data_IF_464306064377
#
_entry.id   IF_464306064377
#
_cell.length_a   1.000
_cell.length_b   1.000
_cell.length_c   1.000
_cell.angle_alpha   90.00
_cell.angle_beta   90.00
_cell.angle_gamma   90.00
#
_symmetry.space_group_name_H-M   'P 1'
#
loop_
_entity.id
_entity.type
_entity.pdbx_description
1 polymer ?
#
# COMPACT_ATOMS: atom_id res chain seq x y z
N UNK A 1 17.76 -12.26 -6.15
CA UNK A 1 19.16 -11.56 -5.96
C UNK A 1 18.63 -9.62 -6.96
N UNK A 2 19.38 -9.00 -6.27
CA UNK A 2 18.73 -7.22 -6.61
C UNK A 2 18.37 -6.98 -7.74
N UNK A 3 17.18 -6.55 -8.08
CA UNK A 3 17.52 -5.64 -9.71
C UNK A 3 19.12 -4.29 -9.74
N UNK A 4 18.97 -3.96 -10.75
CA UNK A 4 20.24 -3.12 -11.58
C UNK A 4 19.67 -1.94 -10.86
N UNK A 5 18.55 -1.52 -10.68
CA UNK A 5 17.80 -0.46 -9.93
C UNK A 5 18.06 -0.40 -8.36
N UNK A 6 17.87 -1.14 -8.26
CA UNK A 6 18.15 -1.31 -6.38
C UNK A 6 19.68 -1.27 -5.95
N UNK A 7 20.64 -1.77 -7.00
CA UNK A 7 22.16 -1.93 -6.59
C UNK A 7 22.60 -0.34 -6.62
N UNK A 8 22.09 0.02 -7.69
CA UNK A 8 22.56 1.65 -7.91
C UNK A 8 22.19 2.40 -6.98
N UNK A 9 21.18 2.34 -6.24
CA UNK A 9 20.26 2.83 -5.52
C UNK A 9 21.37 2.89 -3.81
N UNK A 10 21.78 1.55 -3.74
CA UNK A 10 22.27 1.29 -2.81
C UNK A 10 24.18 2.15 -2.18
N UNK A 11 24.13 2.51 -3.45
CA UNK A 11 25.77 3.03 -3.62
C UNK A 11 25.11 4.88 -4.02
N UNK A 12 23.84 5.27 -3.90
CA UNK A 12 23.26 6.47 -3.71
C UNK A 12 23.49 6.59 -2.32
N UNK A 13 24.52 7.83 -1.70
CA UNK A 13 24.67 8.06 -0.01
C UNK A 13 24.23 9.11 -0.49
N UNK A 14 24.63 10.18 -1.13
CA UNK A 14 24.09 11.30 -1.67
C UNK A 14 22.91 11.68 -1.35
N UNK A 15 22.12 11.27 -1.49
CA UNK A 15 20.18 11.03 -1.38
C UNK A 15 19.86 11.71 -0.19
N UNK A 16 19.23 13.40 -0.51
CA UNK A 16 19.23 14.10 0.91
C UNK A 16 17.25 13.38 1.26
N UNK A 17 17.45 14.63 2.17
CA UNK A 17 15.63 14.27 2.28
C UNK A 17 14.86 14.31 0.97
N UNK A 18 13.60 13.53 0.62
CA UNK A 18 12.84 13.71 0.02
C UNK A 18 11.29 15.02 -0.12
N UNK A 19 10.66 15.83 -0.89
CA UNK A 19 10.05 16.80 -0.44
C UNK A 19 9.30 16.45 -0.81
N UNK A 20 7.99 16.59 -0.12
CA UNK A 20 6.60 15.75 -0.15
C UNK A 20 6.10 16.67 -1.73
N UNK A 21 5.23 16.15 -3.01
CA UNK A 21 5.11 16.80 -3.95
C UNK A 21 3.87 17.54 -3.35
N UNK A 22 3.35 18.70 -4.40
CA UNK A 22 1.80 18.99 -4.12
C UNK A 22 0.88 18.06 -4.93
N UNK A 23 -0.56 18.07 -3.95
CA UNK A 23 -1.69 17.67 -4.48
C UNK A 23 -2.12 17.20 -6.19
N UNK A 24 -1.74 18.81 -6.46
CA UNK A 24 -1.72 19.14 -8.39
C UNK A 24 -0.94 17.65 -9.12
N UNK A 25 0.29 17.50 -8.45
CA UNK A 25 1.37 16.71 -9.51
C UNK A 25 1.14 15.38 -9.13
N UNK A 26 0.15 15.00 -8.42
CA UNK A 26 -0.46 13.46 -7.97
C UNK A 26 -1.90 13.26 -8.54
N UNK A 27 -1.93 11.92 -9.01
CA UNK A 27 -2.99 10.97 -9.00
C UNK A 27 -3.82 10.49 -7.79
N UNK A 28 -4.75 11.58 -7.76
CA UNK A 28 -6.57 11.10 -7.03
C UNK A 28 -7.11 10.48 -7.57
N UNK A 29 -8.20 9.75 -6.83
CA UNK A 29 -9.92 9.05 -7.62
C UNK A 29 -10.39 9.79 -7.91
N UNK A 30 -10.72 11.18 -7.07
CA UNK A 30 -11.57 12.17 -7.77
C UNK A 30 -10.97 12.68 -9.16
N UNK A 31 -10.03 12.89 -9.42
CA UNK A 31 -9.65 13.28 -10.86
C UNK A 31 -10.27 12.50 -12.10
N UNK A 32 -11.32 13.21 -12.71
CA UNK A 32 -12.15 12.13 -13.92
C UNK A 32 -11.01 11.56 -14.64
N UNK A 33 -10.11 11.85 -15.09
CA UNK A 33 -9.02 11.30 -16.54
C UNK A 33 -8.26 10.61 -16.13
N UNK A 34 -8.67 10.11 -13.93
CA UNK A 34 -7.90 8.46 -13.90
C UNK A 34 -8.83 7.15 -13.44
N UNK A 35 -10.18 8.18 -14.21
CA UNK A 35 -11.15 6.68 -14.03
C UNK A 35 -10.95 5.50 -14.75
N UNK A 36 -10.32 5.97 -15.85
CA UNK A 36 -10.34 5.12 -17.04
C UNK A 36 -9.16 3.68 -16.79
N UNK A 37 -9.15 2.92 -17.01
CA UNK A 37 -8.41 1.54 -17.20
C UNK A 37 -7.28 1.32 -16.03
N UNK A 38 -6.96 -0.25 -15.68
CA UNK A 38 -5.91 -0.35 -15.16
C UNK A 38 -6.75 -1.52 -13.94
N UNK A 39 -5.76 -2.70 -13.52
CA UNK A 39 -5.49 -3.36 -12.26
C UNK A 39 -5.16 -2.69 -11.17
N UNK A 40 -6.32 -2.70 -9.85
CA UNK A 40 -5.44 -2.39 -9.05
C UNK A 40 -4.80 -3.38 -7.58
N UNK A 41 -4.16 -3.06 -7.09
CA UNK A 41 -3.54 -3.68 -5.87
C UNK A 41 -3.37 -2.76 -4.75
N UNK A 42 -4.74 -3.68 -3.65
CA UNK A 42 -5.20 -2.73 -2.46
C UNK A 42 -3.75 -2.53 -1.88
N UNK A 43 -3.33 -1.42 -0.74
CA UNK A 43 -2.70 -1.30 0.20
C UNK A 43 -4.10 -1.67 1.24
N UNK A 44 -3.15 -2.05 2.76
CA UNK A 44 -4.10 -2.43 3.64
C UNK A 44 -4.92 -0.82 4.06
N UNK A 45 -4.34 -0.19 4.11
CA UNK A 45 -5.25 0.59 4.71
C UNK A 45 -6.79 1.49 3.91
N UNK A 46 -6.91 0.70 2.81
CA UNK A 46 -8.05 1.10 1.58
C UNK A 46 -9.04 -0.59 2.88
N UNK A 47 -8.93 -1.23 3.10
CA UNK A 47 -9.65 -2.56 3.52
C UNK A 47 -10.11 -1.75 4.99
N UNK A 48 -8.77 -1.36 6.04
CA UNK A 48 -9.47 -0.51 6.86
C UNK A 48 -10.25 0.50 6.69
N UNK A 49 -10.03 1.43 6.18
CA UNK A 49 -10.78 2.03 6.13
C UNK A 49 -12.33 1.92 5.39
N UNK A 50 -12.53 1.23 4.82
CA UNK A 50 -13.95 0.12 4.20
C UNK A 50 -14.16 0.11 5.40
N UNK A 51 -13.98 -0.81 6.13
CA UNK A 51 -14.01 -1.82 7.74
C UNK A 51 -14.87 0.10 8.25
N UNK A 52 -13.99 0.76 8.40
CA UNK A 52 -14.71 1.91 8.97
C UNK A 52 -15.36 3.00 8.88
N UNK A 53 -15.68 2.79 7.63
CA UNK A 53 -16.40 3.92 6.71
C UNK A 53 -16.26 5.03 7.01
N UNK A 54 -15.04 5.14 6.62
CA UNK A 54 -14.06 5.89 5.77
C UNK A 54 -13.46 6.08 4.29
N UNK A 55 -14.38 4.86 4.10
CA UNK A 55 -13.89 5.24 2.61
C UNK A 55 -15.08 5.98 1.67
N UNK A 56 -14.12 7.31 1.08
CA UNK A 56 -14.91 7.91 0.00
C UNK A 56 -16.10 7.32 -0.92
N UNK A 57 -17.20 7.89 -1.18
CA UNK A 57 -17.75 7.70 -2.41
C UNK A 57 -17.36 7.55 -3.41
N UNK A 58 -16.53 8.00 -4.23
CA UNK A 58 -15.60 8.04 -5.38
C UNK A 58 -14.78 6.75 -5.37
N UNK A 59 -14.66 5.96 -4.01
CA UNK A 59 -13.53 4.96 -4.08
C UNK A 59 -14.65 3.66 -4.27
N UNK A 60 -15.65 3.98 -3.55
CA UNK A 60 -16.27 3.13 -3.72
C UNK A 60 -16.93 2.32 -5.34
N UNK A 61 -17.04 3.55 -5.83
CA UNK A 61 -17.37 3.39 -7.59
C UNK A 61 -16.33 3.17 -7.75
N UNK A 62 -15.12 3.30 -8.03
CA UNK A 62 -13.55 2.93 -8.30
C UNK A 62 -14.12 1.27 -8.24
N UNK A 63 -13.98 0.97 -6.86
CA UNK A 63 -13.34 -0.68 -6.51
C UNK A 63 -14.89 -1.70 -7.22
N UNK A 64 -16.09 -0.97 -7.82
CA UNK A 64 -16.92 -1.86 -8.57
C UNK A 64 -16.67 -1.73 -9.84
N UNK A 65 -15.77 -0.64 -10.32
CA UNK A 65 -15.76 -0.35 -11.83
C UNK A 65 -14.18 -1.38 -12.38
N UNK A 66 -13.36 -1.37 -11.27
CA UNK A 66 -11.54 -2.15 -11.60
C UNK A 66 -11.90 -3.68 -11.32
N UNK A 67 -10.85 -3.92 -11.55
CA UNK A 67 -10.38 -5.34 -11.23
C UNK A 67 -9.39 -4.85 -10.10
N UNK A 68 -9.60 -6.12 -9.00
CA UNK A 68 -8.62 -5.62 -7.88
C UNK A 68 -8.18 -7.13 -7.47
N UNK A 69 -6.47 -6.31 -7.27
CA UNK A 69 -5.81 -7.80 -6.79
C UNK A 69 -5.73 -7.50 -5.31
N UNK A 70 -5.30 -8.41 -4.57
CA UNK A 70 -4.69 -8.33 -3.50
C UNK A 70 -3.84 -9.19 -3.21
N UNK A 71 -2.64 -8.43 -1.95
CA UNK A 71 -1.46 -9.24 -1.25
C UNK A 71 -1.81 -9.42 -0.62
N UNK A 72 -1.33 -11.27 -0.30
CA UNK A 72 -0.74 -11.63 1.17
C UNK A 72 -0.05 -10.80 2.14
N UNK A 73 0.57 -9.86 1.99
CA UNK A 73 0.46 -8.88 2.44
C UNK A 73 -0.18 -8.34 3.48
N UNK A 74 -0.98 -7.41 2.79
CA UNK A 74 -2.06 -6.34 3.28
C UNK A 74 -3.30 -7.18 3.80
N UNK A 75 -3.40 -8.99 3.66
CA UNK A 75 -4.07 -10.01 4.25
C UNK A 75 -3.28 -10.53 5.74
N UNK A 76 -1.90 -10.49 5.90
CA UNK A 76 -0.94 -10.59 6.81
C UNK A 76 -1.05 -9.08 8.25
N UNK A 77 -1.53 -8.26 7.51
CA UNK A 77 -1.93 -6.68 8.06
C UNK A 77 -3.08 -6.70 9.45
N UNK A 78 -3.56 -7.59 8.51
CA UNK A 78 -5.69 -7.49 8.35
C UNK A 78 -5.62 -8.75 9.85
N UNK A 79 -5.15 -10.08 9.36
CA UNK A 79 -4.87 -11.37 10.19
C UNK A 79 -4.45 -10.59 11.93
N UNK A 80 -3.09 -10.28 11.06
CA UNK A 80 -2.46 -8.88 12.54
C UNK A 80 -3.12 -8.58 13.28
N UNK A 81 -4.04 -7.73 12.97
CA UNK A 81 -5.09 -6.88 13.74
C UNK A 81 -6.35 -7.85 14.30
N UNK A 82 -6.26 -8.79 14.10
CA UNK A 82 -7.10 -10.12 14.84
C UNK A 82 -6.47 -9.99 15.93
N UNK A 83 -5.23 -10.52 15.70
CA UNK A 83 -4.04 -11.21 16.64
C UNK A 83 -4.20 -10.32 18.02
N UNK A 84 -4.04 -8.67 17.27
CA UNK A 84 -3.54 -8.12 18.41
C UNK A 84 -5.18 -7.86 19.27
N UNK A 85 -6.17 -7.72 19.10
CA UNK A 85 -7.54 -6.74 19.65
C UNK A 85 -7.75 -7.74 20.83
N UNK A 86 -8.17 -6.96 21.60
CA UNK A 86 -8.58 -7.04 23.33
C UNK A 86 -9.77 -8.37 23.40
N UNK A 87 -9.69 -9.74 23.63
CA UNK A 87 -10.44 -10.98 24.27
C UNK A 87 -11.79 -9.97 25.27
N UNK A 88 -11.13 -9.23 25.79
CA UNK A 88 -12.36 -8.78 26.84
C UNK A 88 -13.17 -7.34 26.61
N UNK A 89 -12.92 -7.18 25.17
CA UNK A 89 -13.69 -6.11 24.81
C UNK A 89 -14.77 -6.22 23.83
N UNK A 90 -16.23 -5.96 24.19
CA UNK A 90 -17.41 -6.59 23.99
C UNK A 90 -16.89 -6.52 22.66
N UNK A 91 -16.45 -5.37 21.48
CA UNK A 91 -16.41 -4.89 20.29
C UNK A 91 -15.62 -5.69 19.33
N UNK A 92 -14.91 -6.75 20.12
CA UNK A 92 -13.57 -7.78 19.65
C UNK A 92 -14.52 -8.43 18.61
N UNK A 93 -15.47 -9.26 19.33
CA UNK A 93 -16.18 -10.71 18.35
C UNK A 93 -17.00 -9.63 16.92
N UNK A 94 -17.37 -8.71 16.74
CA UNK A 94 -18.21 -8.03 15.67
C UNK A 94 -16.96 -7.51 15.08
N UNK A 95 -15.64 -6.87 15.41
CA UNK A 95 -14.83 -6.43 14.79
C UNK A 95 -13.88 -7.64 13.95
N UNK A 96 -13.58 -8.72 14.39
CA UNK A 96 -13.50 -10.12 14.41
C UNK A 96 -14.10 -10.66 13.08
N UNK A 97 -15.31 -10.67 13.17
CA UNK A 97 -16.30 -10.77 11.93
C UNK A 97 -16.30 -9.91 10.53
N UNK A 98 -16.25 -8.82 10.98
CA UNK A 98 -16.09 -8.31 10.06
C UNK A 98 -14.83 -8.41 9.06
N UNK A 99 -13.67 -8.29 10.04
CA UNK A 99 -12.66 -8.50 8.78
C UNK A 99 -12.39 -9.53 7.95
N UNK A 100 -12.94 -11.09 8.63
CA UNK A 100 -13.13 -12.28 8.77
C UNK A 100 -14.26 -12.22 7.23
N UNK A 101 -14.83 -11.19 6.84
CA UNK A 101 -15.85 -11.39 6.57
C UNK A 101 -15.14 -10.57 4.66
N UNK A 102 -14.44 -9.64 5.33
CA UNK A 102 -13.63 -9.09 4.31
C UNK A 102 -12.37 -9.82 3.44
N UNK A 103 -12.06 -11.05 4.40
CA UNK A 103 -10.85 -11.99 3.40
C UNK A 103 -11.83 -12.77 3.16
N UNK A 104 -12.62 -13.46 3.38
CA UNK A 104 -12.96 -14.19 2.70
C UNK A 104 -13.71 -14.22 1.60
N UNK A 105 -14.18 -12.87 1.26
CA UNK A 105 -14.89 -12.06 0.12
C UNK A 105 -13.92 -11.87 -0.95
N UNK A 106 -11.91 -12.30 -0.49
CA UNK A 106 -11.09 -12.30 -1.79
C UNK A 106 -11.04 -13.28 -2.14
N UNK A 107 -11.12 -13.31 -3.74
CA UNK A 107 -10.87 -14.25 -4.77
C UNK A 107 -9.69 -15.35 -4.96
N UNK A 108 -9.22 -16.16 -4.33
CA UNK A 108 -8.16 -17.11 -4.39
C UNK A 108 -6.69 -16.43 -5.91
N UNK A 109 -7.77 -16.70 -7.21
CA UNK A 109 -6.93 -16.54 -7.93
C UNK A 109 -6.77 -14.65 -8.28
N UNK A 110 -7.09 -14.11 -7.62
CA UNK A 110 -6.79 -12.48 -7.49
C UNK A 110 -5.66 -11.92 -6.41
N UNK A 111 -5.73 -12.82 -5.09
CA UNK A 111 -4.91 -13.26 -3.82
C UNK A 111 -3.07 -13.23 -4.50
N UNK A 112 -2.10 -12.66 -4.31
CA UNK A 112 -1.05 -13.13 -4.77
C UNK A 112 0.21 -12.91 -3.38
N UNK A 113 1.13 -13.88 -3.69
CA UNK A 113 2.01 -13.90 -2.76
C UNK A 113 3.41 -12.98 -3.49
N UNK A 114 4.40 -12.08 -3.00
CA UNK A 114 5.37 -11.13 -3.26
C UNK A 114 6.75 -12.27 -3.64
N UNK A 115 7.31 -12.01 -4.94
CA UNK A 115 7.91 -13.00 -4.98
C UNK A 115 9.34 -12.57 -4.75
N UNK A 116 10.17 -13.45 -4.19
CA UNK A 116 11.64 -13.26 -3.84
C UNK A 116 12.34 -11.69 -4.32
N UNK A 117 12.38 -11.35 -5.57
CA UNK A 117 12.89 -10.16 -6.22
C UNK A 117 12.07 -8.97 -5.95
N UNK A 118 10.89 -9.09 -5.71
CA UNK A 118 9.82 -8.15 -5.22
C UNK A 118 10.55 -7.77 -3.20
N UNK A 119 10.63 -9.09 -2.55
CA UNK A 119 11.00 -8.98 -1.44
C UNK A 119 12.30 -7.73 -0.91
N UNK A 120 13.52 -8.65 -1.88
CA UNK A 120 14.64 -7.73 -1.81
C UNK A 120 14.79 -6.61 -2.27
N UNK A 121 13.91 -6.22 -3.65
CA UNK A 121 13.70 -4.51 -3.70
C UNK A 121 13.34 -3.63 -2.50
N UNK A 122 11.78 -4.18 -2.26
CA UNK A 122 11.55 -3.78 -1.33
C UNK A 122 11.84 -3.42 0.22
N UNK A 123 12.94 -4.14 0.58
CA UNK A 123 13.89 -4.15 1.66
C UNK A 123 14.89 -3.35 1.63
N UNK A 124 15.89 -3.12 0.49
CA UNK A 124 16.46 -1.98 0.29
C UNK A 124 16.25 -0.65 0.32
N UNK A 125 14.80 -0.36 -0.67
CA UNK A 125 13.87 0.82 -0.45
C UNK A 125 13.68 1.17 0.93
N UNK A 126 12.86 0.53 1.84
CA UNK A 126 12.21 0.63 2.72
C UNK A 126 13.68 0.90 3.92
N UNK A 127 14.99 0.46 3.94
CA UNK A 127 15.85 1.11 4.41
C UNK A 127 16.38 2.21 4.06
N UNK A 128 16.51 2.85 2.40
CA UNK A 128 16.67 4.00 2.24
C UNK A 128 15.42 5.11 2.31
N UNK A 129 14.22 4.38 2.46
CA UNK A 129 13.13 5.41 2.78
C UNK A 129 13.57 5.85 4.45
N UNK A 130 13.69 4.78 5.46
CA UNK A 130 14.23 5.57 6.62
C UNK A 130 15.38 6.29 6.90
N UNK A 131 16.13 5.65 6.01
CA UNK A 131 17.42 7.01 6.28
C UNK A 131 17.17 8.38 5.83
N UNK A 132 16.37 8.39 4.69
CA UNK A 132 16.01 9.75 3.96
C UNK A 132 14.99 10.98 4.67
N UNK A 133 14.20 10.19 5.17
CA UNK A 133 13.00 10.64 6.35
C UNK A 133 12.80 10.45 7.63
N UNK A 134 14.19 9.65 7.92
CA UNK A 134 14.32 10.06 9.55
C UNK A 134 13.42 8.93 10.39
N UNK A 135 12.67 7.61 10.05
CA UNK A 135 11.35 7.22 10.19
C UNK A 135 12.13 6.42 11.54
N UNK A 136 11.11 6.83 12.81
CA UNK A 136 11.39 6.53 14.58
C UNK A 136 11.42 4.69 14.14
N UNK A 137 11.59 3.55 14.71
CA UNK A 137 11.82 2.33 15.13
C UNK A 137 10.26 1.50 14.83
N UNK A 138 9.31 2.25 15.32
CA UNK A 138 8.12 1.90 15.29
C UNK A 138 7.74 1.82 13.79
N UNK A 139 8.42 3.07 13.23
CA UNK A 139 7.34 3.06 11.54
C UNK A 139 8.80 2.10 10.68
N UNK A 140 9.64 1.64 11.12
CA UNK A 140 10.17 1.09 10.02
C UNK A 140 9.89 -0.48 9.93
N UNK A 141 9.19 -0.71 10.26
CA UNK A 141 8.37 -2.45 10.12
C UNK A 141 7.44 -1.65 9.07
N UNK A 142 6.77 -0.85 9.22
CA UNK A 142 5.35 -0.38 8.63
C UNK A 142 6.18 -0.03 6.90
N UNK A 143 7.23 0.61 7.11
CA UNK A 143 7.81 1.51 5.91
C UNK A 143 8.52 0.01 4.62
N UNK A 144 8.65 -0.78 5.46
CA UNK A 144 9.09 -2.48 4.64
C UNK A 144 8.12 -2.76 3.86
N UNK A 145 6.46 -3.32 5.04
CA UNK A 145 5.03 -3.47 4.42
C UNK A 145 5.00 -2.91 3.00
N UNK A 146 4.82 -1.99 3.09
CA UNK A 146 4.60 -0.51 2.40
C UNK A 146 5.72 -0.27 0.88
N UNK A 147 7.03 -0.38 1.06
CA UNK A 147 7.37 -0.83 -0.08
C UNK A 147 7.07 -2.28 -0.65
N UNK A 148 7.47 -3.30 0.35
CA UNK A 148 7.02 -4.62 -0.55
C UNK A 148 5.29 -4.60 -1.37
N UNK A 149 4.51 -3.91 -1.02
CA UNK A 149 3.14 -3.44 -1.37
C UNK A 149 3.22 -2.35 -3.43
N UNK A 150 3.98 -1.37 -3.28
CA UNK A 150 4.06 -0.99 -4.33
C UNK A 150 5.28 -1.60 -5.20
N UNK A 151 6.53 -2.60 -4.35
CA UNK A 151 6.46 -3.24 -5.78
C UNK A 151 6.25 -4.40 -6.40
N UNK A 152 5.27 -4.92 -5.43
CA UNK A 152 4.47 -5.69 -5.90
C UNK A 152 3.16 -5.78 -6.76
N UNK A 153 2.78 -4.35 -6.30
CA UNK A 153 1.99 -4.03 -7.39
C UNK A 153 2.16 -3.51 -8.75
N UNK A 154 3.98 -2.84 -8.85
CA UNK A 154 4.36 -2.59 -10.33
C UNK A 154 4.61 -4.12 -11.00
N UNK A 155 5.17 -5.53 -10.09
CA UNK A 155 5.68 -6.57 -10.44
C UNK A 155 3.98 -6.85 -11.39
N UNK A 156 3.16 -6.87 -10.54
CA UNK A 156 1.60 -7.31 -10.92
C UNK A 156 1.18 -6.36 -12.32
N UNK A 157 1.83 -5.19 -12.67
CA UNK A 157 1.38 -4.39 -13.66
C UNK A 157 -0.22 -3.57 -13.17
N UNK A 158 -0.03 -3.44 -12.03
CA UNK A 158 -0.98 -3.15 -11.02
C UNK A 158 -0.47 -1.17 -10.94
N UNK A 159 -1.65 -0.52 -10.80
CA UNK A 159 -1.06 0.49 -9.25
C UNK A 159 -1.95 0.43 -8.61
N UNK A 160 -0.85 1.09 -7.68
CA UNK A 160 -1.40 0.67 -5.89
C UNK A 160 -2.37 2.06 -5.44
N UNK A 161 -3.18 1.02 -4.94
CA UNK A 161 -4.27 2.16 -4.22
C UNK A 161 -4.09 2.32 -2.66
N UNK A 162 -3.86 3.59 -2.59
CA UNK A 162 -3.38 4.08 -0.88
C UNK A 162 -4.21 5.15 -0.21
N UNK A 163 -4.41 5.52 0.96
CA UNK A 163 -4.66 6.46 1.13
C UNK A 163 -3.11 7.47 1.92
N UNK A 164 -1.90 7.00 1.98
CA UNK A 164 -1.11 7.01 2.75
C UNK A 164 -0.32 7.95 1.57
N UNK A 165 -0.23 9.24 1.41
CA UNK A 165 0.01 10.20 0.57
C UNK A 165 2.02 10.07 0.42
N UNK A 166 2.51 10.29 2.22
CA UNK A 166 3.26 10.69 2.41
C UNK A 166 4.53 10.15 2.40
N UNK A 167 4.25 8.25 2.28
CA UNK A 167 5.08 7.22 2.17
C UNK A 167 4.96 7.08 0.61
N UNK A 168 3.94 7.07 0.38
CA UNK A 168 4.02 6.38 -1.14
C UNK A 168 4.59 7.60 -2.35
N UNK A 169 4.30 8.70 -2.43
CA UNK A 169 4.56 10.30 -2.98
C UNK A 169 6.45 9.88 -2.79
N UNK A 170 6.61 9.60 -1.77
CA UNK A 170 8.30 9.53 -1.85
C UNK A 170 9.09 8.03 -2.30
N UNK A 171 8.39 6.79 -2.59
CA UNK A 171 8.46 5.58 -2.95
C UNK A 171 8.78 5.75 -4.29
N UNK A 172 7.33 6.84 -5.04
CA UNK A 172 7.24 7.21 -6.28
C UNK A 172 8.21 7.89 -6.97
N UNK A 173 8.80 9.27 -5.84
CA UNK A 173 10.06 9.59 -6.56
C UNK A 173 11.08 8.86 -6.56
N UNK A 174 11.52 8.13 -5.64
CA UNK A 174 12.68 7.00 -5.68
C UNK A 174 12.72 6.10 -6.95
N UNK A 175 11.18 5.78 -7.46
CA UNK A 175 10.69 4.51 -8.43
C UNK A 175 9.49 4.92 -9.17
N UNK A 176 9.88 6.40 -10.29
CA UNK A 176 8.81 6.86 -10.37
C UNK A 176 8.31 6.03 -11.71
N UNK A 177 8.73 4.72 -12.25
CA UNK A 177 7.76 3.16 -12.89
C UNK A 177 6.76 2.89 -12.12
N UNK A 178 7.10 3.29 -10.85
CA UNK A 178 5.52 2.70 -9.97
C UNK A 178 4.19 3.58 -10.08
N UNK A 179 3.04 2.79 -10.13
CA UNK A 179 1.95 3.35 -10.31
C UNK A 179 1.25 3.65 -8.63
N UNK A 180 1.25 4.52 -8.39
CA UNK A 180 0.19 4.53 -7.34
C UNK A 180 -0.96 5.73 -7.49
N UNK A 181 -1.93 5.42 -6.96
CA UNK A 181 -3.27 6.62 -6.78
C UNK A 181 -3.94 6.12 -5.98
N UNK A 182 -4.10 7.72 -5.48
CA UNK A 182 -4.08 7.91 -4.11
C UNK A 182 -5.91 8.22 -3.53
N UNK A 183 -6.09 8.19 -2.56
CA UNK A 183 -7.38 8.97 -2.22
C UNK A 183 -7.64 9.74 -0.60
N UNK A 184 -8.31 10.18 -0.38
CA UNK A 184 -8.50 11.06 0.74
C UNK A 184 -9.59 10.04 1.89
N UNK A 185 -9.37 9.70 2.46
CA UNK A 185 -10.31 9.07 4.40
C UNK A 185 -11.41 10.11 4.32
N UNK A 186 -12.15 9.55 4.89
CA UNK A 186 -13.30 10.37 5.78
C UNK A 186 -12.46 10.68 6.59
N UNK A 187 -12.76 11.95 7.29
CA UNK A 187 -12.10 12.27 8.59
C UNK A 187 -13.00 11.18 9.86
#
# INVERSE_FOLDING_TARGET
MLSKHAETLCSRLDLGRLTPRPRSELAFVDDAALSAGGLLLLDTGVYIHQLMGRAPLALGDLLRRRRIHHSVVAVQEMLHAIGVLDPADARTTANVAAIRGVLDAIPAHRLHTPVQAVMTDAAVYAGILCRLQGYARDRRMKALIDCTLFFQARWLGCILLTANVADFDCLQQLRPEGRVLFYESAR
#
